data_IF_328303926142
#
_entry.id   IF_328303926142
#
_cell.length_a   1.000
_cell.length_b   1.000
_cell.length_c   1.000
_cell.angle_alpha   90.00
_cell.angle_beta   90.00
_cell.angle_gamma   90.00
#
_symmetry.space_group_name_H-M   'P 1'
#
loop_
_entity.id
_entity.type
_entity.pdbx_description
1 polymer ?
#
# COMPACT_ATOMS: atom_id res chain seq x y z
N UNK A 1 10.14 5.07 -0.29
CA UNK A 1 10.43 4.91 -1.45
C UNK A 1 12.19 5.73 -1.73
N UNK A 2 12.39 6.46 -1.46
CA UNK A 2 13.74 7.17 -1.55
C UNK A 2 14.95 6.27 -0.29
N UNK A 3 14.31 5.70 0.31
CA UNK A 3 15.48 4.90 1.41
C UNK A 3 15.62 3.50 0.51
N UNK A 4 15.13 2.94 -0.16
CA UNK A 4 14.77 2.11 -1.06
C UNK A 4 15.36 1.90 -2.71
N UNK A 5 16.43 3.26 -2.76
CA UNK A 5 16.70 3.65 -4.35
C UNK A 5 17.97 3.65 -3.78
N UNK A 6 19.08 3.16 -4.52
CA UNK A 6 18.84 2.57 -5.93
C UNK A 6 18.29 0.97 -5.86
N UNK A 7 17.87 0.57 -6.45
CA UNK A 7 17.25 -0.81 -6.37
C UNK A 7 18.22 -1.85 -6.82
N UNK A 8 19.18 -2.51 -5.72
CA UNK A 8 20.51 -3.30 -5.86
C UNK A 8 19.87 -4.84 -5.92
N UNK A 9 18.77 -5.21 -5.27
CA UNK A 9 18.95 -6.54 -5.40
C UNK A 9 17.12 -7.06 -6.04
N UNK A 10 16.84 -8.48 -6.14
CA UNK A 10 15.78 -8.77 -7.31
C UNK A 10 14.28 -8.00 -5.64
N UNK A 11 14.51 -8.06 -4.50
CA UNK A 11 13.78 -8.14 -3.36
C UNK A 11 13.44 -6.48 -3.22
N UNK A 12 14.15 -5.78 -3.62
CA UNK A 12 13.65 -4.33 -3.40
C UNK A 12 13.33 -3.84 -4.93
N UNK A 13 13.68 -4.56 -6.05
CA UNK A 13 12.54 -4.22 -7.27
C UNK A 13 10.94 -4.47 -7.06
N UNK A 14 10.69 -5.43 -6.22
CA UNK A 14 9.51 -6.16 -6.03
C UNK A 14 8.53 -4.86 -4.88
N UNK A 15 9.49 -4.57 -3.64
CA UNK A 15 8.98 -3.89 -2.93
C UNK A 15 8.85 -2.42 -3.58
N UNK A 16 10.06 -1.76 -4.02
CA UNK A 16 9.61 -0.58 -4.78
C UNK A 16 8.27 -0.21 -5.93
N UNK A 17 8.50 -1.48 -6.81
CA UNK A 17 6.93 -1.98 -7.35
C UNK A 17 5.86 -1.74 -7.02
N UNK A 18 6.23 -2.34 -5.67
CA UNK A 18 4.59 -2.53 -4.93
C UNK A 18 4.22 -0.76 -4.56
N UNK A 19 5.19 -0.42 -3.54
CA UNK A 19 4.96 1.02 -3.04
C UNK A 19 4.83 2.23 -4.11
N UNK A 20 5.43 1.82 -5.20
CA UNK A 20 5.20 3.33 -5.98
C UNK A 20 3.39 2.75 -6.66
N UNK A 21 3.54 1.44 -6.87
CA UNK A 21 2.00 1.64 -7.73
C UNK A 21 0.94 1.95 -6.59
N UNK A 22 1.00 1.72 -5.43
CA UNK A 22 0.16 1.92 -4.87
C UNK A 22 -0.23 3.28 -4.19
N UNK A 23 0.75 3.67 -3.44
CA UNK A 23 0.89 5.30 -3.63
C UNK A 23 0.50 5.90 -4.63
N UNK A 24 0.45 5.75 -6.37
CA UNK A 24 -0.18 6.12 -7.46
C UNK A 24 -1.35 5.74 -7.06
N UNK A 25 -2.23 4.57 -6.57
CA UNK A 25 -3.83 4.12 -6.81
C UNK A 25 -3.99 5.11 -5.68
N UNK A 26 -3.51 5.06 -4.09
CA UNK A 26 -4.26 6.39 -3.45
C UNK A 26 -4.14 7.49 -3.73
N UNK A 27 -3.34 8.35 -4.29
CA UNK A 27 -3.31 9.86 -4.43
C UNK A 27 -4.25 9.18 -5.69
N UNK A 28 -4.75 8.46 -6.17
CA UNK A 28 -6.11 8.55 -7.59
C UNK A 28 -7.40 8.71 -6.89
N UNK A 29 -7.03 7.78 -5.47
CA UNK A 29 -8.64 7.20 -4.88
C UNK A 29 -8.49 9.10 -3.65
N UNK A 30 -7.83 10.03 -3.75
CA UNK A 30 -7.51 10.90 -2.98
C UNK A 30 -8.26 12.36 -4.09
N UNK A 31 -8.09 11.90 -5.03
CA UNK A 31 -8.80 12.81 -6.49
C UNK A 31 -10.35 12.44 -6.63
N UNK A 32 -10.28 10.96 -6.36
CA UNK A 32 -11.89 10.51 -6.50
C UNK A 32 -12.71 11.38 -5.36
N UNK A 33 -12.12 11.33 -4.26
CA UNK A 33 -12.79 11.77 -3.14
C UNK A 33 -12.86 13.05 -3.34
N UNK A 34 -11.76 13.88 -3.60
CA UNK A 34 -11.95 15.45 -3.61
C UNK A 34 -12.49 16.09 -4.44
N UNK A 35 -12.94 15.62 -5.20
CA UNK A 35 -13.75 15.99 -6.79
C UNK A 35 -15.12 15.65 -6.99
N UNK A 36 -15.71 14.76 -5.90
CA UNK A 36 -16.91 14.21 -5.52
C UNK A 36 -17.27 13.31 -6.49
N UNK A 37 -16.71 12.73 -7.38
CA UNK A 37 -17.01 11.78 -8.69
C UNK A 37 -17.70 11.01 -8.17
N UNK A 38 -18.26 10.38 -6.88
CA UNK A 38 -18.72 9.74 -6.27
C UNK A 38 -20.19 10.00 -6.35
N UNK A 39 -20.26 11.21 -6.29
CA UNK A 39 -21.88 12.27 -6.40
C UNK A 39 -22.13 12.45 -7.25
N UNK A 40 -21.57 12.77 -8.60
CA UNK A 40 -21.95 12.83 -9.84
C UNK A 40 -21.94 11.59 -10.59
N UNK A 41 -20.98 10.52 -10.98
CA UNK A 41 -21.14 9.37 -11.22
C UNK A 41 -22.03 8.14 -10.82
N UNK A 42 -22.97 8.05 -11.24
CA UNK A 42 -24.40 7.55 -10.89
C UNK A 42 -24.10 5.77 -11.51
N UNK A 43 -23.02 5.19 -11.50
CA UNK A 43 -22.80 3.95 -11.51
C UNK A 43 -23.45 2.71 -10.69
N UNK A 44 -24.39 1.87 -10.87
CA UNK A 44 -24.62 0.99 -9.85
C UNK A 44 -23.60 0.26 -9.83
N UNK A 45 -22.31 0.96 -8.98
CA UNK A 45 -21.69 -0.16 -8.66
C UNK A 45 -21.14 0.53 -6.96
N UNK A 46 -20.92 -0.75 -6.13
CA UNK A 46 -20.67 -0.62 -4.55
C UNK A 46 -19.36 -0.14 -4.55
N UNK A 47 -19.05 1.05 -4.90
CA UNK A 47 -18.34 2.11 -4.47
C UNK A 47 -17.39 1.80 -3.28
N UNK A 48 -17.99 1.50 -2.46
CA UNK A 48 -17.23 1.16 -1.00
C UNK A 48 -16.27 -0.59 -1.45
N UNK A 49 -17.34 -1.34 -1.51
CA UNK A 49 -16.74 -2.80 -1.71
C UNK A 49 -15.44 -2.43 -2.58
N UNK A 50 -15.90 -1.66 -3.91
CA UNK A 50 -14.66 -1.76 -4.74
C UNK A 50 -13.10 -0.93 -4.21
N UNK A 51 -13.53 -0.23 -3.07
CA UNK A 51 -12.30 0.29 -2.43
C UNK A 51 -11.92 -0.59 -1.53
N UNK A 52 -12.75 -1.30 -0.55
CA UNK A 52 -12.45 -2.21 0.26
C UNK A 52 -11.72 -3.23 -0.19
N UNK A 53 -11.88 -4.02 -1.73
CA UNK A 53 -10.90 -4.82 -2.01
C UNK A 53 -9.78 -4.33 -2.35
N UNK A 54 -9.65 -3.42 -2.86
CA UNK A 54 -8.36 -2.54 -3.62
C UNK A 54 -7.46 -2.32 -2.49
N UNK A 55 -7.60 -1.69 -1.43
CA UNK A 55 -7.15 -1.53 0.04
C UNK A 55 -6.91 -2.91 0.81
N UNK A 56 -7.42 -3.63 0.52
CA UNK A 56 -7.00 -5.10 1.15
C UNK A 56 -6.01 -5.68 0.59
N UNK A 57 -6.25 -5.64 -1.18
CA UNK A 57 -5.27 -6.10 -1.54
C UNK A 57 -3.63 -5.40 -1.37
N UNK A 58 -3.61 -3.99 -1.25
CA UNK A 58 -2.92 -2.99 -1.10
C UNK A 58 -2.39 -3.78 0.36
N UNK A 59 -3.30 -3.76 1.35
CA UNK A 59 -2.86 -4.28 2.68
C UNK A 59 -1.34 -5.93 2.69
N UNK A 60 -1.75 -7.00 1.98
CA UNK A 60 -1.50 -8.12 1.46
C UNK A 60 -0.27 -7.70 1.19
N UNK A 61 0.34 -6.63 0.16
CA UNK A 61 0.92 -7.00 -0.99
C UNK A 61 2.29 -6.17 0.03
N UNK A 62 1.85 -4.88 0.91
CA UNK A 62 2.42 -4.13 1.44
C UNK A 62 2.92 -5.23 2.68
N UNK A 63 2.29 -6.23 3.27
CA UNK A 63 2.85 -7.06 4.37
C UNK A 63 4.16 -7.76 3.67
N UNK A 64 3.74 -8.57 2.34
CA UNK A 64 4.78 -9.49 1.85
C UNK A 64 6.08 -8.68 1.58
N UNK A 65 5.71 -7.14 0.85
CA UNK A 65 6.87 -6.22 0.26
C UNK A 65 7.72 -6.01 1.53
N UNK A 66 7.31 -5.69 2.63
CA UNK A 66 8.51 -5.14 4.24
C UNK A 66 9.12 -6.78 4.42
N UNK A 67 8.66 -7.56 4.33
CA UNK A 67 8.73 -9.11 4.71
C UNK A 67 10.20 -9.14 3.86
N UNK A 68 9.91 -9.33 2.49
CA UNK A 68 10.72 -9.22 1.52
C UNK A 68 11.79 -8.77 1.55
N UNK A 69 11.48 -7.33 1.96
CA UNK A 69 12.64 -6.25 1.67
C UNK A 69 13.76 -6.66 3.06
N UNK A 70 13.12 -6.93 4.34
CA UNK A 70 13.96 -6.95 5.17
C UNK A 70 14.84 -8.20 5.63
N UNK A 71 14.20 -9.29 4.56
CA UNK A 71 14.60 -11.19 4.21
C UNK A 71 15.66 -10.70 3.63
N UNK A 72 15.28 -10.24 2.77
CA UNK A 72 16.94 -9.95 1.49
C UNK A 72 17.92 -8.83 1.97
N UNK A 73 17.74 -7.91 2.60
CA UNK A 73 19.13 -6.81 3.37
C UNK A 73 19.45 -7.53 4.65
N UNK A 74 18.75 -8.56 5.04
CA UNK A 74 19.09 -9.01 6.75
C UNK A 74 20.49 -9.67 6.72
N UNK A 75 21.13 -10.34 5.26
CA UNK A 75 22.17 -11.40 5.65
C UNK A 75 23.14 -10.67 4.93
N UNK A 76 22.89 -9.28 4.16
CA UNK A 76 23.65 -8.93 2.91
C UNK A 76 24.61 -7.80 4.13
N UNK A 77 26.26 -7.39 4.01
CA UNK A 77 26.82 -6.53 4.52
C UNK A 77 26.76 -5.65 3.51
N UNK A 78 27.02 -4.16 3.88
CA UNK A 78 27.53 -3.83 2.43
C UNK A 78 26.93 -2.12 2.53
N UNK A 79 27.20 -0.95 1.78
CA UNK A 79 27.03 0.45 1.71
C UNK A 79 25.34 0.37 1.06
N UNK A 80 24.25 0.73 2.38
CA UNK A 80 23.14 1.22 1.82
C UNK A 80 22.17 -0.14 2.37
N UNK A 81 22.82 -0.91 3.27
CA UNK A 81 22.39 -2.05 4.37
C UNK A 81 21.00 -0.82 5.31
N UNK A 82 21.39 -0.05 5.66
CA UNK A 82 20.99 0.46 6.71
C UNK A 82 19.80 1.59 6.36
N UNK A 83 20.14 2.24 5.01
CA UNK A 83 18.76 2.76 4.43
C UNK A 83 17.91 1.52 3.61
N UNK A 84 18.30 0.54 3.25
CA UNK A 84 17.19 -0.66 3.13
C UNK A 84 16.09 -0.91 4.10
N UNK A 85 17.17 -1.10 5.18
CA UNK A 85 16.36 -2.04 6.36
C UNK A 85 15.05 -0.47 6.98
N UNK A 86 15.67 0.48 7.36
CA UNK A 86 14.85 2.12 7.22
C UNK A 86 13.47 1.49 6.26
N UNK A 87 13.96 1.61 4.80
CA UNK A 87 12.97 1.71 3.76
C UNK A 87 11.91 0.45 4.33
N UNK A 88 12.63 -1.03 4.95
CA UNK A 88 11.38 -2.19 5.03
C UNK A 88 10.65 -1.50 6.48
N UNK A 89 11.27 -1.05 7.22
CA UNK A 89 10.01 -0.38 8.29
C UNK A 89 9.43 0.63 7.98
N UNK A 90 9.92 1.41 6.56
CA UNK A 90 8.55 2.37 6.72
C UNK A 90 7.62 1.17 5.57
N UNK A 91 8.27 0.30 4.89
CA UNK A 91 6.96 -0.59 4.32
C UNK A 91 6.12 -1.17 5.02
N UNK A 92 6.16 -1.33 6.90
CA UNK A 92 5.54 -1.84 8.16
C UNK A 92 4.69 -0.71 8.15
N UNK A 93 5.18 0.80 8.28
CA UNK A 93 3.92 1.63 8.75
C UNK A 93 3.34 2.24 7.57
N UNK A 94 3.48 1.42 6.40
CA UNK A 94 2.26 1.57 5.59
C UNK A 94 1.53 0.33 5.54
N UNK A 95 1.67 -0.83 5.46
CA UNK A 95 0.74 -1.86 5.59
C UNK A 95 -0.05 -1.83 6.85
N UNK A 96 0.55 -0.96 8.39
CA UNK A 96 -0.17 -0.77 9.34
C UNK A 96 -1.56 0.34 9.39
N UNK A 97 -1.14 1.23 8.31
CA UNK A 97 -2.13 2.44 7.28
C UNK A 97 -2.98 1.64 7.06
N UNK A 98 -2.41 1.09 5.75
CA UNK A 98 -3.55 0.28 4.89
C UNK A 98 -4.50 -0.82 5.88
N UNK A 99 -4.05 -1.80 6.29
CA UNK A 99 -4.34 -2.06 7.52
C UNK A 99 -5.66 -1.98 8.16
N UNK A 100 -5.43 -0.50 8.76
CA UNK A 100 -6.24 0.56 9.41
C UNK A 100 -7.11 0.94 8.65
N UNK A 101 -6.58 1.22 7.24
CA UNK A 101 -7.62 1.68 6.25
C UNK A 101 -8.78 0.57 6.04
N UNK A 102 -8.55 -0.50 5.55
CA UNK A 102 -9.07 -1.66 5.24
C UNK A 102 -9.74 -1.83 6.63
N UNK A 103 -9.75 -1.70 7.78
CA UNK A 103 -11.10 -2.07 9.28
C UNK A 103 -11.73 -1.21 8.86
N UNK A 104 -11.32 0.23 8.40
CA UNK A 104 -12.40 1.46 8.74
C UNK A 104 -13.42 1.29 7.65
N UNK A 105 -12.92 0.74 6.32
CA UNK A 105 -14.17 0.75 5.21
C UNK A 105 -14.64 -0.60 5.24
N UNK A 106 -14.10 -2.02 6.07
CA UNK A 106 -15.17 -3.25 6.55
C UNK A 106 -15.78 -2.86 7.57
N UNK A 107 -15.53 -2.19 8.67
CA UNK A 107 -16.48 -1.65 9.60
C UNK A 107 -18.06 -0.46 8.65
N UNK A 108 -17.36 0.02 7.92
CA UNK A 108 -18.56 0.96 7.26
C UNK A 108 -18.97 0.30 6.44
N UNK A 109 -18.92 -0.57 5.27
CA UNK A 109 -19.53 -1.62 4.76
C UNK A 109 -20.56 -2.42 5.30
N UNK A 110 -20.09 -2.93 6.55
CA UNK A 110 -20.71 -3.67 7.51
C UNK A 110 -22.00 -2.54 8.19
N UNK A 111 -21.79 -1.68 8.18
CA UNK A 111 -22.51 -0.56 8.89
C UNK A 111 -23.19 0.16 8.11
N UNK A 112 -23.00 0.29 6.70
CA UNK A 112 -23.84 0.82 5.61
C UNK A 112 -25.01 -0.36 5.08
N UNK A 113 -24.93 -1.54 5.50
CA UNK A 113 -25.69 -2.70 5.09
C UNK A 113 -27.60 -2.17 4.88
N UNK A 114 -26.81 -2.64 3.25
CA UNK A 114 -27.87 -3.01 2.39
C UNK A 114 -27.19 -4.15 1.72
#
# INVERSE_FOLDING_TARGET
MACASPALIGGTHFFLFVVVTFFIATLLWTFVYLLGIREVLNLPINWILTELINTGIATLLYLIAFIVQLASWSNLYGHGRGSNIAAGVFGLFNFLAYAAGTYFLYVEHRSAGV
#
